data_IF_900337476245
#
_entry.id   IF_900337476245
#
_cell.length_a   1.000
_cell.length_b   1.000
_cell.length_c   1.000
_cell.angle_alpha   90.00
_cell.angle_beta   90.00
_cell.angle_gamma   90.00
#
_symmetry.space_group_name_H-M   'P 1'
#
loop_
_entity.id
_entity.type
_entity.pdbx_description
1 polymer ?
#
# COMPACT_ATOMS: atom_id res chain seq x y z
N UNK A 1 11.90 26.96 -2.46
CA UNK A 1 11.29 26.39 -1.26
C UNK A 1 11.16 27.76 0.34
N UNK A 2 10.19 27.68 0.41
CA UNK A 2 10.29 29.23 1.47
C UNK A 2 9.98 28.90 3.11
N UNK A 3 11.00 29.39 3.84
CA UNK A 3 11.47 29.03 5.15
C UNK A 3 9.98 29.84 6.04
N UNK A 4 9.20 29.46 7.15
CA UNK A 4 8.57 29.50 8.12
C UNK A 4 9.13 30.73 9.24
N UNK A 5 9.51 31.62 9.45
CA UNK A 5 10.20 32.65 9.92
C UNK A 5 9.99 32.47 11.72
N UNK A 6 8.42 32.50 11.90
CA UNK A 6 7.64 32.80 13.12
C UNK A 6 7.85 31.11 13.77
N UNK A 7 8.37 30.18 13.55
CA UNK A 7 8.90 28.93 14.15
C UNK A 7 10.48 28.65 14.19
N UNK A 8 10.85 29.72 14.93
CA UNK A 8 12.59 29.47 15.09
C UNK A 8 13.32 28.83 15.72
N UNK A 9 12.16 27.74 16.45
CA UNK A 9 12.95 26.60 16.88
C UNK A 9 13.50 25.56 16.38
N UNK A 10 13.24 25.11 14.91
CA UNK A 10 13.41 24.41 13.85
C UNK A 10 13.40 24.81 12.63
N UNK A 11 13.92 24.18 11.34
CA UNK A 11 13.60 24.57 9.71
C UNK A 11 11.41 23.71 9.60
N UNK A 12 11.20 24.87 9.53
CA UNK A 12 10.31 24.86 9.06
C UNK A 12 9.98 24.84 7.17
N UNK A 13 9.25 24.81 6.42
CA UNK A 13 8.85 24.98 5.00
C UNK A 13 7.43 24.93 4.82
N UNK A 14 7.39 26.42 4.36
CA UNK A 14 6.08 26.71 3.10
C UNK A 14 5.58 25.90 2.69
N UNK A 15 4.56 24.76 2.49
CA UNK A 15 3.58 23.79 1.76
C UNK A 15 2.80 24.65 0.89
N UNK A 16 2.65 24.82 -0.40
CA UNK A 16 1.56 25.52 -1.24
C UNK A 16 1.04 25.08 -2.34
N UNK A 17 -0.18 24.10 -2.23
CA UNK A 17 -1.10 23.39 -3.10
C UNK A 17 -2.54 24.06 -3.79
N UNK A 18 -2.54 25.20 -4.86
CA UNK A 18 -3.63 25.50 -4.79
C UNK A 18 -3.89 26.58 -3.17
N UNK A 19 -5.47 26.56 -3.08
CA UNK A 19 -5.66 27.54 -1.73
C UNK A 19 -5.60 26.45 -0.34
N UNK A 20 -4.82 25.48 -0.81
CA UNK A 20 -3.94 24.72 0.50
C UNK A 20 -3.00 25.22 0.89
N UNK A 21 -2.51 25.62 2.25
CA UNK A 21 -1.50 25.69 2.98
C UNK A 21 -0.78 24.66 3.63
N UNK A 22 0.80 24.55 4.06
CA UNK A 22 0.88 23.38 5.53
C UNK A 22 2.36 23.83 5.32
N UNK A 23 2.63 23.83 6.70
CA UNK A 23 3.89 23.81 7.51
C UNK A 23 4.82 21.96 7.25
N UNK A 24 5.55 22.31 6.90
CA UNK A 24 6.34 20.86 6.55
C UNK A 24 8.24 20.76 7.50
N UNK A 25 8.68 20.10 8.42
CA UNK A 25 9.95 20.26 8.60
C UNK A 25 10.07 18.37 8.42
N UNK A 26 12.03 18.59 8.34
CA UNK A 26 12.42 17.20 8.41
C UNK A 26 12.67 16.70 9.67
N UNK A 27 12.19 15.59 9.99
CA UNK A 27 12.65 15.50 11.28
C UNK A 27 14.20 14.63 11.39
N UNK A 28 15.06 15.12 12.69
CA UNK A 28 15.70 14.96 12.47
C UNK A 28 16.17 12.91 12.79
N UNK A 29 14.59 12.41 13.89
CA UNK A 29 15.05 11.09 13.83
C UNK A 29 15.24 10.16 12.19
N UNK A 30 14.32 11.16 11.23
CA UNK A 30 14.84 9.73 10.24
C UNK A 30 16.18 9.78 9.38
N UNK A 31 17.38 10.31 10.40
CA UNK A 31 18.88 10.40 10.10
C UNK A 31 19.01 9.43 11.01
N UNK A 32 18.63 9.15 12.04
CA UNK A 32 19.18 8.13 12.96
C UNK A 32 19.08 6.75 12.52
N UNK A 33 19.88 5.80 13.09
CA UNK A 33 19.79 4.81 12.76
C UNK A 33 19.30 4.01 13.76
N UNK A 34 19.13 4.47 14.51
CA UNK A 34 18.36 3.95 15.98
C UNK A 34 16.97 3.90 15.66
N UNK A 35 16.18 5.33 14.98
CA UNK A 35 14.87 5.13 14.98
C UNK A 35 14.42 4.59 14.42
N UNK A 36 12.84 4.50 14.37
CA UNK A 36 12.05 3.53 14.02
C UNK A 36 12.31 3.57 12.26
N UNK A 37 11.54 2.35 11.60
CA UNK A 37 11.95 2.44 10.42
C UNK A 37 10.80 3.55 9.73
N UNK A 38 9.63 3.39 9.98
CA UNK A 38 8.98 4.32 9.43
C UNK A 38 9.30 5.94 9.60
N UNK A 39 9.86 6.26 10.50
CA UNK A 39 10.57 7.71 10.51
C UNK A 39 11.35 7.81 9.41
N UNK A 40 12.22 7.05 9.42
CA UNK A 40 13.53 6.89 8.12
C UNK A 40 12.64 6.84 6.59
N UNK A 41 11.30 6.33 6.65
CA UNK A 41 10.96 5.98 5.50
C UNK A 41 9.93 7.83 5.09
N UNK A 42 9.51 8.74 6.04
CA UNK A 42 9.21 9.65 6.07
C UNK A 42 9.81 10.47 6.52
N UNK A 43 11.26 10.46 5.76
CA UNK A 43 11.78 12.23 6.62
C UNK A 43 11.32 13.69 6.64
N UNK A 44 10.38 13.53 5.99
CA UNK A 44 9.38 14.69 6.20
C UNK A 44 8.16 14.43 6.58
N UNK A 45 7.73 15.77 7.49
CA UNK A 45 6.78 15.48 8.32
C UNK A 45 6.17 17.02 7.89
N UNK A 46 4.31 16.47 7.28
CA UNK A 46 3.68 17.83 7.06
C UNK A 46 2.57 18.08 8.59
N UNK A 47 3.09 18.85 9.82
CA UNK A 47 2.82 19.11 10.34
C UNK A 47 1.80 19.79 10.89
N UNK A 48 0.84 20.79 9.83
CA UNK A 48 -0.04 21.52 9.68
C UNK A 48 -0.54 21.78 8.34
N UNK A 49 -1.75 21.75 8.34
CA UNK A 49 -2.64 21.96 7.24
C UNK A 49 -3.62 23.06 7.50
N UNK A 50 -4.22 24.18 6.45
CA UNK A 50 -5.41 24.69 5.91
C UNK A 50 -5.69 25.74 4.73
N UNK A 51 -6.07 26.52 5.08
CA UNK A 51 -6.31 27.44 3.86
C UNK A 51 -5.40 29.28 3.70
N UNK A 52 -5.69 29.56 2.26
CA UNK A 52 -5.02 30.79 2.13
C UNK A 52 -6.59 31.48 2.17
N UNK A 53 -6.43 32.91 2.89
CA UNK A 53 -7.61 33.63 3.21
C UNK A 53 -6.84 34.99 3.30
N UNK A 54 -6.47 35.26 1.76
CA UNK A 54 -5.51 36.34 2.17
C UNK A 54 -6.26 37.87 2.55
N UNK A 55 -5.74 38.41 3.07
CA UNK A 55 -6.29 39.90 4.06
C UNK A 55 -7.22 39.28 5.63
N UNK A 56 -7.14 38.11 5.28
CA UNK A 56 -8.08 37.67 6.75
C UNK A 56 -7.18 36.93 7.73
N UNK A 57 -7.30 37.58 8.94
CA UNK A 57 -6.88 36.73 10.55
C UNK A 57 -6.77 35.05 10.30
N UNK A 58 -7.77 34.77 9.97
CA UNK A 58 -7.93 33.35 9.91
C UNK A 58 -7.15 32.61 8.72
N UNK A 59 -6.09 33.70 8.16
CA UNK A 59 -5.44 32.41 6.93
C UNK A 59 -4.11 31.91 7.79
N UNK A 60 -3.92 31.02 6.92
CA UNK A 60 -2.97 29.40 7.62
C UNK A 60 -1.84 30.27 8.34
N UNK A 61 -1.16 30.86 7.21
CA UNK A 61 0.52 31.40 7.56
C UNK A 61 0.01 32.43 9.28
N UNK A 62 -1.13 33.44 9.01
CA UNK A 62 -1.24 34.62 10.38
C UNK A 62 -1.52 33.97 11.32
N UNK A 63 -2.50 32.39 11.19
CA UNK A 63 -2.98 32.15 12.59
C UNK A 63 -1.77 30.96 12.50
N UNK A 64 -1.09 30.32 12.23
CA UNK A 64 0.28 29.75 12.76
C UNK A 64 1.36 30.37 13.13
N UNK A 65 2.07 31.79 12.55
CA UNK A 65 2.51 32.48 13.13
C UNK A 65 1.48 33.37 14.56
N UNK A 66 1.09 33.23 15.00
CA UNK A 66 0.08 33.78 16.21
C UNK A 66 0.52 32.87 16.98
N UNK A 67 -0.03 31.64 17.14
CA UNK A 67 0.66 30.47 17.71
C UNK A 67 1.85 30.24 18.12
N UNK A 68 2.66 30.18 17.19
CA UNK A 68 4.04 30.20 17.22
C UNK A 68 4.62 30.82 18.30
N UNK A 69 4.31 32.58 18.19
CA UNK A 69 4.70 33.72 19.21
C UNK A 69 4.02 33.27 20.14
N UNK A 70 2.95 32.67 20.45
CA UNK A 70 2.28 32.56 21.81
C UNK A 70 2.70 31.41 22.41
N UNK A 71 2.84 30.31 21.63
CA UNK A 71 3.77 28.50 22.54
C UNK A 71 5.10 28.72 22.60
N UNK A 72 5.94 29.44 21.91
CA UNK A 72 7.50 29.51 22.10
C UNK A 72 8.02 28.39 21.31
N UNK A 73 7.53 26.84 20.84
CA UNK A 73 7.70 25.83 20.36
C UNK A 73 7.02 25.17 19.66
N UNK A 74 7.54 24.81 18.16
CA UNK A 74 6.78 23.60 17.31
C UNK A 74 6.21 22.59 17.76
N UNK A 75 6.84 22.07 19.02
CA UNK A 75 6.83 20.49 19.37
C UNK A 75 4.99 19.97 19.13
N UNK A 76 4.14 21.52 18.49
CA UNK A 76 2.38 20.63 19.21
C UNK A 76 2.41 20.17 17.30
N UNK A 77 3.29 20.52 16.35
CA UNK A 77 3.24 20.07 15.26
C UNK A 77 3.93 18.75 14.68
N UNK A 78 4.97 17.99 15.47
CA UNK A 78 5.48 17.07 15.17
C UNK A 78 4.75 16.24 15.88
N UNK A 79 5.09 14.83 14.87
CA UNK A 79 4.49 13.66 15.06
C UNK A 79 4.36 13.53 16.30
N UNK A 80 3.27 12.83 16.83
CA UNK A 80 2.70 12.12 18.06
C UNK A 80 3.29 10.21 18.00
N UNK A 81 2.89 9.88 19.39
CA UNK A 81 2.92 8.20 18.78
C UNK A 81 1.71 7.90 18.69
N UNK A 82 0.98 8.40 18.78
CA UNK A 82 -0.58 7.85 17.58
C UNK A 82 -0.33 8.19 16.44
N UNK A 83 0.65 8.84 15.87
CA UNK A 83 0.85 9.68 14.26
C UNK A 83 1.57 8.32 13.62
N UNK A 84 2.31 8.14 14.64
CA UNK A 84 3.62 6.78 13.94
C UNK A 84 2.51 5.28 13.67
N UNK A 85 1.58 5.16 14.82
CA UNK A 85 0.52 4.02 14.61
C UNK A 85 -0.21 4.21 13.65
N UNK A 86 -0.77 5.51 13.47
CA UNK A 86 -1.98 5.25 12.21
C UNK A 86 -1.30 5.40 10.72
N UNK A 87 0.50 5.85 10.83
CA UNK A 87 1.08 5.83 9.12
C UNK A 87 1.61 4.48 8.96
N UNK A 88 1.82 3.50 10.66
CA UNK A 88 2.09 2.23 10.26
C UNK A 88 0.60 1.50 9.70
N UNK A 89 -0.09 1.85 10.21
CA UNK A 89 -1.66 1.12 9.59
C UNK A 89 -2.36 1.10 8.38
N UNK A 90 -1.69 2.72 8.16
CA UNK A 90 -2.08 3.28 6.71
C UNK A 90 -0.95 2.64 5.47
N UNK A 91 0.40 2.16 6.17
CA UNK A 91 0.69 1.91 4.74
C UNK A 91 0.58 0.35 5.34
N UNK A 92 -0.06 -0.78 6.18
CA UNK A 92 0.09 -2.21 6.16
C UNK A 92 -1.50 -2.38 5.22
N UNK A 93 -2.22 -1.57 5.50
CA UNK A 93 -3.26 -1.51 4.78
C UNK A 93 -3.57 -0.65 3.29
N UNK A 94 -2.46 -0.36 2.65
CA UNK A 94 -2.19 0.39 1.24
C UNK A 94 -1.58 -1.06 0.69
N UNK A 95 -0.79 -1.63 1.25
CA UNK A 95 0.31 -2.46 0.83
C UNK A 95 -0.31 -3.88 0.93
N UNK A 96 -1.57 -4.02 1.75
CA UNK A 96 -2.80 -5.27 1.63
C UNK A 96 -3.77 -5.15 0.60
N UNK A 97 -3.90 -3.91 -0.04
CA UNK A 97 -4.66 -3.32 -0.44
C UNK A 97 -4.48 -3.69 -2.25
N UNK A 98 -3.03 -3.24 -2.32
CA UNK A 98 -2.28 -3.01 -3.54
C UNK A 98 -1.93 -4.52 -3.97
N UNK A 99 -1.35 -5.39 -2.98
CA UNK A 99 -1.54 -7.11 -3.33
C UNK A 99 -2.44 -7.67 -3.91
N UNK A 100 -3.54 -7.43 -3.01
CA UNK A 100 -5.40 -7.94 -3.55
C UNK A 100 -5.48 -7.79 -4.65
N UNK A 101 -5.22 -6.37 -5.14
CA UNK A 101 -5.62 -5.53 -6.59
C UNK A 101 -4.80 -6.34 -7.55
N UNK A 102 -3.39 -6.03 -7.79
CA UNK A 102 -2.69 -7.02 -8.48
C UNK A 102 -2.63 -8.30 -8.53
N UNK A 103 -3.13 -9.28 -6.93
CA UNK A 103 -3.62 -10.61 -7.57
C UNK A 103 -4.85 -11.11 -8.39
N UNK A 104 -5.68 -10.35 -7.84
CA UNK A 104 -6.62 -10.12 -8.82
C UNK A 104 -6.58 -9.56 -10.18
N UNK A 105 -6.00 -8.92 -10.48
CA UNK A 105 -5.66 -8.64 -12.10
C UNK A 105 -4.83 -9.51 -12.48
N UNK A 106 -3.99 -10.28 -12.09
CA UNK A 106 -3.24 -11.46 -12.45
C UNK A 106 -4.35 -12.74 -12.89
N UNK A 107 -5.15 -12.75 -12.35
CA UNK A 107 -6.73 -14.08 -12.15
C UNK A 107 -7.62 -13.91 -13.51
N UNK A 108 -7.53 -12.15 -13.50
CA UNK A 108 -8.17 -11.74 -14.63
C UNK A 108 -7.81 -12.05 -15.62
N UNK A 109 -6.56 -11.28 -15.71
CA UNK A 109 -6.12 -11.40 -16.75
C UNK A 109 -5.83 -13.18 -17.81
N UNK A 110 -5.35 -13.86 -16.63
CA UNK A 110 -5.81 -15.40 -16.80
C UNK A 110 -6.91 -16.00 -17.30
N UNK A 111 -8.05 -15.44 -16.48
CA UNK A 111 -9.48 -16.15 -17.17
C UNK A 111 -9.51 -15.44 -18.51
N UNK A 112 -9.67 -14.49 -19.17
CA UNK A 112 -9.40 -13.99 -20.31
C UNK A 112 -8.74 -15.12 -21.20
N UNK A 113 -7.82 -15.41 -21.25
CA UNK A 113 -7.14 -16.22 -22.17
C UNK A 113 -6.02 -17.36 -22.02
N UNK A 114 -6.26 -17.89 -20.47
CA UNK A 114 -5.66 -19.06 -20.03
C UNK A 114 -4.14 -19.15 -20.06
N UNK A 115 -3.54 -17.96 -20.07
CA UNK A 115 -2.30 -17.72 -19.92
C UNK A 115 -1.76 -17.08 -18.18
N UNK A 116 -0.54 -17.80 -18.01
CA UNK A 116 -0.02 -17.37 -16.86
C UNK A 116 0.53 -16.21 -16.57
N UNK A 117 0.06 -15.15 -15.52
CA UNK A 117 0.78 -13.96 -15.29
C UNK A 117 1.58 -14.35 -13.81
N UNK A 118 2.39 -13.11 -14.13
CA UNK A 118 3.37 -13.04 -13.05
C UNK A 118 3.79 -11.67 -12.75
N UNK A 119 3.58 -11.08 -11.16
CA UNK A 119 4.37 -10.10 -10.83
C UNK A 119 5.45 -10.53 -9.28
N UNK A 120 6.00 -9.38 -10.02
CA UNK A 120 7.64 -9.46 -8.85
C UNK A 120 7.18 -8.34 -8.22
N UNK A 121 7.44 -8.38 -6.81
CA UNK A 121 7.65 -7.72 -5.91
C UNK A 121 9.14 -7.86 -4.88
N UNK A 122 9.99 -6.70 -4.04
CA UNK A 122 11.19 -6.37 -3.52
C UNK A 122 11.73 -7.91 -2.95
N UNK A 123 11.19 -8.89 -2.87
CA UNK A 123 11.46 -10.16 -2.15
C UNK A 123 10.22 -11.27 -2.52
N UNK A 124 9.80 -11.52 -3.17
CA UNK A 124 8.80 -12.27 -3.45
C UNK A 124 7.87 -12.29 -4.77
N UNK A 125 7.47 -13.43 -5.51
CA UNK A 125 7.02 -13.44 -6.91
C UNK A 125 5.51 -14.19 -6.61
N UNK A 126 4.72 -13.36 -7.31
CA UNK A 126 3.32 -14.09 -7.45
C UNK A 126 3.13 -14.39 -9.20
N UNK A 127 2.47 -15.72 -9.24
CA UNK A 127 1.78 -16.25 -10.29
C UNK A 127 0.50 -16.38 -10.14
N UNK A 128 -0.04 -16.26 -11.05
CA UNK A 128 -1.80 -16.48 -11.44
C UNK A 128 -2.19 -17.46 -12.43
N UNK A 129 -2.23 -18.15 -12.67
CA UNK A 129 -3.21 -19.43 -13.99
C UNK A 129 -4.38 -19.81 -13.80
N UNK A 130 -5.20 -19.32 -14.16
CA UNK A 130 -6.54 -19.76 -14.11
C UNK A 130 -7.23 -20.99 -15.53
N UNK A 131 -7.51 -21.68 -15.26
CA UNK A 131 -7.80 -22.60 -16.54
C UNK A 131 -9.13 -23.60 -16.36
N UNK A 132 -10.25 -23.41 -17.16
CA UNK A 132 -11.41 -24.43 -17.34
C UNK A 132 -10.36 -25.80 -17.83
N UNK A 133 -11.26 -26.64 -16.83
CA UNK A 133 -10.97 -28.11 -17.14
C UNK A 133 -12.36 -29.13 -16.46
N UNK A 134 -12.65 -30.16 -17.65
CA UNK A 134 -13.62 -30.83 -16.76
C UNK A 134 -15.12 -29.91 -16.87
N UNK A 135 -15.54 -29.20 -17.27
CA UNK A 135 -16.41 -27.79 -16.86
C UNK A 135 -16.49 -27.20 -15.64
N UNK A 136 -14.78 -27.22 -14.63
CA UNK A 136 -14.87 -26.80 -13.91
C UNK A 136 -13.11 -25.84 -14.12
N UNK A 137 -13.14 -24.38 -13.07
CA UNK A 137 -12.62 -23.78 -13.20
C UNK A 137 -11.46 -23.60 -12.29
N UNK A 138 -9.85 -24.20 -12.81
CA UNK A 138 -8.90 -24.42 -11.58
C UNK A 138 -8.82 -23.12 -11.58
N UNK A 139 -8.12 -22.54 -10.12
CA UNK A 139 -7.08 -21.35 -9.81
C UNK A 139 -6.03 -21.55 -9.73
N UNK A 140 -4.74 -21.44 -10.28
CA UNK A 140 -3.34 -21.77 -9.15
C UNK A 140 -2.89 -20.65 -9.15
N UNK A 141 -2.20 -20.70 -7.59
CA UNK A 141 -1.53 -19.72 -7.46
C UNK A 141 0.17 -19.90 -7.12
N UNK A 142 0.96 -19.65 -7.78
CA UNK A 142 2.04 -20.13 -7.13
C UNK A 142 2.96 -18.50 -6.77
N UNK A 143 3.59 -19.27 -5.83
CA UNK A 143 4.27 -17.82 -4.87
C UNK A 143 5.54 -18.57 -4.32
N UNK A 144 7.25 -17.70 -4.77
CA UNK A 144 7.71 -17.99 -4.77
C UNK A 144 8.84 -16.66 -3.27
N UNK A 145 10.06 -17.34 -2.60
CA UNK A 145 10.38 -16.56 -1.48
C UNK A 145 9.68 -16.03 -0.74
N UNK A 146 8.51 -16.29 -0.11
CA UNK A 146 7.02 -16.14 0.68
C UNK A 146 8.03 -16.42 1.52
N UNK A 147 8.52 -15.40 2.77
CA UNK A 147 9.56 -16.20 3.61
C UNK A 147 8.22 -15.59 5.14
N UNK A 148 7.34 -14.84 4.66
CA UNK A 148 6.04 -14.72 5.64
C UNK A 148 5.15 -14.66 5.69
N UNK A 149 4.30 -15.98 6.70
CA UNK A 149 2.74 -16.90 6.75
C UNK A 149 2.06 -15.46 6.17
N UNK A 150 1.95 -14.26 6.81
CA UNK A 150 1.02 -13.42 6.64
C UNK A 150 0.68 -12.64 5.50
N UNK A 151 2.10 -12.39 4.26
CA UNK A 151 2.08 -12.32 3.22
C UNK A 151 1.18 -13.16 2.05
N UNK A 152 1.26 -14.77 2.37
CA UNK A 152 0.57 -15.75 1.71
C UNK A 152 -0.40 -15.96 2.19
N UNK A 153 -1.00 -15.15 3.48
CA UNK A 153 -2.85 -15.19 3.78
C UNK A 153 -3.17 -13.78 3.11
N UNK A 154 -2.69 -12.56 2.91
CA UNK A 154 -2.80 -11.70 2.08
C UNK A 154 -3.29 -12.13 0.47
N UNK A 155 -2.15 -12.90 -0.10
CA UNK A 155 -2.47 -13.58 -1.52
C UNK A 155 -3.82 -14.53 -1.52
N UNK A 156 -3.83 -15.31 -0.83
CA UNK A 156 -4.78 -16.20 -1.11
C UNK A 156 -6.39 -15.92 -0.76
N UNK A 157 -6.39 -14.64 0.32
CA UNK A 157 -7.46 -14.12 1.06
C UNK A 157 -7.54 -12.88 -0.36
N UNK A 158 -6.66 -12.86 -1.33
CA UNK A 158 -7.40 -11.71 -2.47
C UNK A 158 -8.62 -12.20 -3.09
N UNK A 159 -8.86 -13.70 -3.47
CA UNK A 159 -10.29 -13.91 -4.21
C UNK A 159 -10.99 -14.20 -2.84
N UNK A 160 -12.63 -13.10 -3.44
CA UNK A 160 -13.60 -13.11 -2.65
C UNK A 160 -14.21 -14.60 -2.54
N UNK A 161 -14.75 -15.11 -1.57
CA UNK A 161 -16.04 -15.94 -1.70
C UNK A 161 -15.32 -17.95 -2.17
N UNK A 162 -14.12 -17.83 -2.10
CA UNK A 162 -12.53 -18.94 -2.55
C UNK A 162 -13.31 -19.44 -0.21
N UNK A 163 -13.54 -20.26 -0.02
CA UNK A 163 -13.29 -21.18 1.32
C UNK A 163 -11.62 -21.39 1.66
N UNK A 164 -11.31 -20.41 2.26
CA UNK A 164 -9.60 -21.03 2.78
C UNK A 164 -9.21 -22.11 2.89
N UNK A 165 -10.12 -23.63 3.12
CA UNK A 165 -10.08 -24.92 3.45
C UNK A 165 -9.86 -25.52 1.51
N UNK A 166 -10.18 -25.00 0.91
CA UNK A 166 -10.47 -25.42 -0.80
C UNK A 166 -9.24 -24.95 -1.14
N UNK A 167 -8.12 -25.11 -0.45
CA UNK A 167 -6.59 -24.63 -1.03
C UNK A 167 -5.91 -25.97 -1.17
N UNK A 168 -5.55 -26.34 -1.96
CA UNK A 168 -4.64 -27.00 -1.94
C UNK A 168 -3.10 -27.29 -2.39
N UNK A 169 -1.93 -27.56 -1.56
CA UNK A 169 -0.84 -27.85 -2.63
C UNK A 169 -0.21 -28.57 -3.27
N UNK A 170 0.46 -28.16 -4.82
CA UNK A 170 0.86 -28.68 -5.76
C UNK A 170 1.96 -29.07 -6.42
N UNK A 171 2.78 -30.40 -5.38
CA UNK A 171 4.01 -29.54 -5.06
C UNK A 171 4.90 -30.26 -6.00
N UNK A 172 4.02 -31.43 -7.21
CA UNK A 172 4.64 -31.97 -8.40
C UNK A 172 4.40 -30.65 -9.47
N UNK A 173 3.79 -29.26 -9.13
CA UNK A 173 3.35 -28.95 -10.12
C UNK A 173 1.86 -29.20 -10.66
N UNK A 174 1.47 -28.42 -11.82
CA UNK A 174 0.28 -28.67 -12.85
C UNK A 174 0.69 -28.40 -14.18
N UNK A 175 -0.42 -28.93 -15.15
CA UNK A 175 -0.27 -28.74 -16.22
C UNK A 175 0.03 -27.29 -16.65
N UNK A 176 1.41 -26.58 -17.14
CA UNK A 176 1.51 -25.43 -17.35
C UNK A 176 1.92 -24.16 -16.69
N UNK A 177 1.60 -24.73 -15.48
CA UNK A 177 3.16 -24.14 -14.48
C UNK A 177 4.36 -25.42 -14.01
N UNK A 178 5.36 -25.09 -14.22
CA UNK A 178 6.34 -26.24 -13.57
C UNK A 178 7.13 -25.03 -12.30
N UNK A 179 7.03 -25.57 -11.35
CA UNK A 179 7.69 -24.77 -10.34
C UNK A 179 8.70 -24.38 -10.63
N UNK A 180 9.68 -23.55 -9.86
CA UNK A 180 10.88 -23.43 -10.43
C UNK A 180 11.05 -23.32 -8.75
N UNK A 181 12.68 -23.84 -8.24
CA UNK A 181 12.86 -23.95 -6.89
C UNK A 181 12.51 -22.82 -6.12
N UNK A 182 11.94 -23.29 -4.80
CA UNK A 182 11.66 -22.88 -3.65
C UNK A 182 10.08 -21.90 -3.92
N UNK A 183 9.21 -22.23 -5.20
CA UNK A 183 7.95 -22.03 -5.49
C UNK A 183 6.83 -23.35 -4.97
N UNK A 184 6.07 -22.54 -4.57
CA UNK A 184 4.99 -23.16 -4.08
C UNK A 184 4.08 -23.12 -5.00
N UNK A 185 3.39 -24.28 -5.49
CA UNK A 185 2.03 -24.12 -6.02
C UNK A 185 0.80 -24.50 -5.27
N UNK A 186 -0.23 -23.40 -5.65
CA UNK A 186 -1.60 -23.68 -4.25
C UNK A 186 -2.41 -23.75 -5.75
N UNK A 187 -3.74 -24.89 -5.22
CA UNK A 187 -4.57 -24.80 -6.62
C UNK A 187 -6.18 -24.89 -5.93
N UNK A 188 -6.77 -24.30 -6.13
CA UNK A 188 -8.73 -24.58 -6.13
C UNK A 188 -9.22 -24.53 -7.13
N UNK A 189 -10.48 -24.84 -6.78
CA UNK A 189 -11.65 -24.49 -7.75
C UNK A 189 -12.20 -23.09 -7.48
N UNK A 190 -12.61 -22.95 -8.66
CA UNK A 190 -13.04 -20.78 -8.90
C UNK A 190 -14.04 -21.14 -9.26
N UNK A 191 -15.52 -20.76 -8.10
CA UNK A 191 -16.13 -20.05 -8.73
C UNK A 191 -17.17 -19.79 -9.69
N UNK A 192 -18.01 -20.10 -11.12
CA UNK A 192 -18.04 -19.34 -12.08
C UNK A 192 -18.68 -17.93 -12.12
N UNK A 193 -19.28 -17.51 -10.56
CA UNK A 193 -19.67 -16.39 -10.10
C UNK A 193 -18.59 -15.41 -9.45
N UNK A 194 -17.71 -15.98 -8.80
CA UNK A 194 -16.64 -15.46 -8.74
C UNK A 194 -15.68 -14.96 -10.23
N UNK A 195 -15.22 -16.05 -10.91
CA UNK A 195 -14.64 -15.82 -12.01
C UNK A 195 -14.99 -14.56 -12.53
N UNK A 196 -16.42 -14.44 -13.00
CA UNK A 196 -16.76 -13.13 -13.10
C UNK A 196 -17.03 -11.98 -12.97
N UNK A 197 -16.88 -11.56 -11.60
CA UNK A 197 -16.98 -10.59 -10.68
C UNK A 197 -15.50 -10.36 -11.10
N UNK A 198 -14.25 -11.16 -11.17
CA UNK A 198 -12.92 -10.82 -11.36
C UNK A 198 -12.84 -10.09 -12.26
N UNK A 199 -13.45 -10.42 -13.53
CA UNK A 199 -13.69 -9.88 -14.97
C UNK A 199 -14.12 -8.73 -14.78
N UNK A 200 -15.07 -8.35 -14.40
CA UNK A 200 -15.85 -7.18 -14.05
C UNK A 200 -15.05 -5.92 -13.23
N UNK A 201 -13.64 -6.33 -12.90
CA UNK A 201 -12.90 -5.28 -12.33
C UNK A 201 -11.65 -4.69 -13.22
N UNK A 202 -11.35 -5.69 -14.27
CA UNK A 202 -10.63 -4.97 -15.03
C UNK A 202 -10.79 -3.50 -15.65
N UNK A 203 -10.14 -2.87 -15.89
CA UNK A 203 -10.44 -1.52 -16.52
C UNK A 203 -10.57 -2.05 -17.88
N UNK A 204 -11.49 -1.27 -18.74
CA UNK A 204 -11.83 -1.23 -19.93
C UNK A 204 -10.35 -0.88 -20.64
N UNK A 205 -9.85 -1.71 -21.35
CA UNK A 205 -8.65 -1.15 -22.22
C UNK A 205 -9.04 -0.29 -23.22
N UNK A 206 -8.71 1.11 -22.73
CA UNK A 206 -9.38 2.06 -24.14
C UNK A 206 -8.14 2.57 -24.56
#
# INVERSE_FOLDING_TARGET
MERILSLADRLWFKVKVSRWRGAATRLPEAESTTSEPQARLAPWWLGAGGYRREGDPSDFYETLAATANRDGSSNRWLPQAWDWKRLELEHIYAWEHEIRRIVRELIARSLQNGYAYQAEFERYKVTALARAEDGETYLLIGTENIADPRVFAVIINAIPGIDHSSWMPEPEGVRGLKPEPGEIIWSTILPPAVAAQLLDTLPDDD
#
